data_IF_611868707879
#
_entry.id   IF_611868707879
#
_cell.length_a   1.000
_cell.length_b   1.000
_cell.length_c   1.000
_cell.angle_alpha   90.00
_cell.angle_beta   90.00
_cell.angle_gamma   90.00
#
_symmetry.space_group_name_H-M   'P 1'
#
loop_
_entity.id
_entity.type
_entity.pdbx_description
1 polymer ?
#
# COMPACT_ATOMS: atom_id res chain seq x y z
N UNK A 1 45.27 23.65 50.21
CA UNK A 1 44.90 23.52 51.77
C UNK A 1 44.08 24.76 51.66
N UNK A 2 42.71 23.80 51.79
CA UNK A 2 41.03 24.44 51.81
C UNK A 2 40.85 23.39 51.62
N UNK A 3 40.08 22.25 52.05
CA UNK A 3 38.84 21.22 51.79
C UNK A 3 37.93 21.62 52.73
N UNK A 4 37.16 22.47 52.67
CA UNK A 4 35.79 22.15 53.73
C UNK A 4 34.94 21.07 53.30
N UNK A 5 34.41 20.39 54.66
CA UNK A 5 33.86 19.67 54.22
C UNK A 5 32.07 19.57 53.92
N UNK A 6 31.71 18.93 53.03
CA UNK A 6 31.15 18.84 52.40
C UNK A 6 29.70 18.57 53.49
N UNK A 7 28.61 18.83 54.39
CA UNK A 7 27.64 18.17 54.90
C UNK A 7 27.08 16.99 54.62
N UNK A 8 26.80 15.61 55.28
CA UNK A 8 26.00 14.71 54.42
C UNK A 8 25.03 15.39 54.58
N UNK A 9 23.88 16.06 54.65
CA UNK A 9 22.62 16.80 54.30
C UNK A 9 22.29 17.06 52.93
N UNK A 10 23.36 17.17 52.53
CA UNK A 10 23.83 17.62 51.17
C UNK A 10 23.82 16.69 50.02
N UNK A 11 24.35 15.95 50.17
CA UNK A 11 24.25 14.11 49.25
C UNK A 11 22.71 13.65 49.80
N UNK A 12 22.16 13.59 50.56
CA UNK A 12 20.78 13.35 50.48
C UNK A 12 19.62 13.80 49.91
N UNK A 13 19.98 15.45 49.67
CA UNK A 13 18.92 16.33 49.00
C UNK A 13 19.76 15.89 47.43
N UNK A 14 20.56 15.87 46.88
CA UNK A 14 20.86 15.79 45.97
C UNK A 14 20.41 14.58 44.96
N UNK A 15 20.86 13.47 46.00
CA UNK A 15 20.32 12.08 45.25
C UNK A 15 18.66 11.99 45.27
N UNK A 16 17.88 13.04 46.54
CA UNK A 16 16.19 12.99 46.10
C UNK A 16 15.98 13.52 44.90
N UNK A 17 16.10 14.72 44.47
CA UNK A 17 16.56 15.37 43.16
C UNK A 17 16.44 14.85 42.27
N UNK A 18 17.98 14.20 42.16
CA UNK A 18 18.68 13.08 41.51
C UNK A 18 17.23 12.03 40.81
N UNK A 19 16.90 11.44 41.79
CA UNK A 19 15.61 10.56 41.67
C UNK A 19 13.95 11.00 41.19
N UNK A 20 13.78 12.37 41.37
CA UNK A 20 12.53 12.87 41.52
C UNK A 20 12.60 13.44 39.84
N UNK A 21 13.73 13.21 39.40
CA UNK A 21 13.91 13.95 37.89
C UNK A 21 13.84 12.58 37.29
N UNK A 22 14.33 11.71 37.34
CA UNK A 22 14.36 10.45 36.81
C UNK A 22 12.98 9.17 36.92
N UNK A 23 12.42 9.53 37.98
CA UNK A 23 11.00 9.27 37.15
C UNK A 23 9.68 10.54 36.67
N UNK A 24 10.53 11.61 37.05
CA UNK A 24 9.74 12.48 35.67
C UNK A 24 10.34 12.63 34.38
N UNK A 25 11.36 11.72 33.94
CA UNK A 25 11.72 11.82 32.46
C UNK A 25 11.79 10.27 32.40
N UNK A 26 10.71 9.34 32.73
CA UNK A 26 10.23 8.51 32.63
C UNK A 26 9.38 8.42 31.15
N UNK A 27 9.61 7.93 30.24
CA UNK A 27 8.87 8.07 29.63
C UNK A 27 7.59 7.48 29.35
N UNK A 28 6.24 8.19 29.52
CA UNK A 28 4.69 7.69 30.02
C UNK A 28 4.69 7.09 27.89
N UNK A 29 5.13 7.11 26.95
CA UNK A 29 5.50 6.47 25.45
C UNK A 29 5.72 4.86 25.99
N UNK A 30 5.56 4.50 26.97
CA UNK A 30 6.02 2.75 27.59
C UNK A 30 5.25 2.48 27.96
N UNK A 31 3.92 2.96 28.38
CA UNK A 31 2.79 2.61 29.27
C UNK A 31 1.49 1.80 28.44
N UNK A 32 1.50 3.01 26.81
CA UNK A 32 0.91 1.84 26.11
C UNK A 32 1.29 0.24 25.20
N UNK A 33 2.00 -0.07 25.58
CA UNK A 33 2.18 -1.63 25.35
C UNK A 33 2.23 -2.46 25.83
N UNK A 34 0.80 -2.31 26.59
CA UNK A 34 -0.22 -3.56 27.25
C UNK A 34 -1.11 -4.01 26.76
N UNK A 35 -1.29 -3.10 25.69
CA UNK A 35 -2.82 -3.72 25.07
C UNK A 35 -2.40 -4.49 23.93
N UNK A 36 -2.53 -6.29 23.77
CA UNK A 36 -1.99 -6.90 22.16
C UNK A 36 -2.70 -6.06 21.71
N UNK A 37 -2.17 -5.54 21.01
CA UNK A 37 -2.23 -5.10 19.38
C UNK A 37 -2.35 -5.92 18.73
N UNK A 38 -4.00 -6.23 18.30
CA UNK A 38 -4.95 -6.89 17.35
C UNK A 38 -3.97 -7.09 16.30
N UNK A 39 -3.31 -7.82 15.01
CA UNK A 39 -2.81 -7.75 14.03
C UNK A 39 -3.67 -7.41 12.89
N UNK A 40 -4.05 -6.20 12.94
CA UNK A 40 -5.40 -5.49 12.22
C UNK A 40 -4.31 -4.69 11.20
N UNK A 41 -4.44 -4.91 9.91
CA UNK A 41 -4.54 -3.86 8.59
C UNK A 41 -4.87 -3.73 7.63
N UNK A 42 -5.05 -2.31 7.57
CA UNK A 42 -6.35 -1.34 7.53
C UNK A 42 -6.16 -1.78 5.47
N UNK A 43 -6.96 -1.71 4.86
CA UNK A 43 -7.17 -1.44 3.01
C UNK A 43 -8.76 -0.82 2.75
N UNK A 44 -7.51 0.77 2.09
CA UNK A 44 -8.87 1.74 1.59
C UNK A 44 -9.03 1.12 0.27
N UNK A 45 -10.06 1.52 -0.20
CA UNK A 45 -10.87 1.17 -1.55
C UNK A 45 -10.91 -0.88 -1.47
N UNK A 46 -10.72 -1.01 -0.46
CA UNK A 46 -11.23 -2.36 -0.48
C UNK A 46 -12.27 -3.22 -1.67
N UNK A 47 -12.93 -2.89 -1.82
CA UNK A 47 -13.99 -3.23 -2.68
C UNK A 47 -13.55 -3.26 -4.21
N UNK A 48 -12.62 -2.50 -4.61
CA UNK A 48 -12.10 -2.12 -5.75
C UNK A 48 -11.28 -3.81 -6.05
N UNK A 49 -11.16 -3.83 -7.43
CA UNK A 49 -10.64 -4.93 -7.86
C UNK A 49 -9.34 -5.92 -7.48
N UNK A 50 -8.21 -4.44 -7.21
CA UNK A 50 -7.39 -4.93 -6.21
C UNK A 50 -7.48 -4.83 -4.82
N UNK A 51 -8.02 -4.57 -3.68
CA UNK A 51 -8.70 -4.54 -3.05
C UNK A 51 -9.12 -5.55 -2.18
N UNK A 52 -9.71 -6.19 -3.12
CA UNK A 52 -10.18 -7.68 -2.49
C UNK A 52 -9.09 -8.70 -2.52
N UNK A 53 -8.25 -8.57 -3.88
CA UNK A 53 -7.26 -9.48 -4.01
C UNK A 53 -5.63 -9.21 -3.06
N UNK A 54 -6.11 -8.39 -3.03
CA UNK A 54 -4.65 -7.95 -2.00
C UNK A 54 -5.43 -8.24 -0.38
N UNK A 55 -6.23 -8.20 -0.11
CA UNK A 55 -7.21 -8.53 1.19
C UNK A 55 -7.02 -10.20 1.68
N UNK A 56 -6.94 -11.15 0.42
CA UNK A 56 -7.25 -12.13 0.35
C UNK A 56 -5.26 -12.83 0.33
N UNK A 57 -4.65 -12.22 -0.45
CA UNK A 57 -3.27 -12.73 -0.46
C UNK A 57 -2.59 -12.33 1.09
N UNK A 58 -3.43 -11.23 1.79
CA UNK A 58 -2.67 -10.88 3.08
C UNK A 58 -2.70 -12.40 3.87
N UNK A 59 -4.05 -12.30 3.86
CA UNK A 59 -4.93 -13.44 4.84
C UNK A 59 -3.90 -14.97 4.58
N UNK A 60 -4.32 -15.36 3.36
CA UNK A 60 -3.65 -16.47 2.76
C UNK A 60 -1.97 -16.94 2.72
N UNK A 61 -1.23 -15.67 2.56
CA UNK A 61 -0.06 -15.91 2.86
C UNK A 61 0.52 -15.72 4.20
N UNK A 62 -0.09 -15.42 4.94
CA UNK A 62 -0.17 -15.57 6.34
C UNK A 62 -0.43 -16.72 6.97
N UNK A 63 -1.36 -17.63 6.37
CA UNK A 63 -1.33 -18.81 6.77
C UNK A 63 -0.94 -19.71 5.72
N UNK A 64 0.07 -19.28 5.35
CA UNK A 64 0.78 -20.52 4.29
C UNK A 64 1.60 -20.16 5.14
N UNK A 65 2.27 -19.26 5.40
CA UNK A 65 3.64 -18.97 6.34
C UNK A 65 3.54 -19.64 7.80
N UNK A 66 2.20 -20.47 8.33
CA UNK A 66 2.00 -21.10 9.39
C UNK A 66 1.87 -20.42 10.52
N UNK A 67 1.50 -18.92 10.12
CA UNK A 67 1.48 -17.86 11.45
C UNK A 67 0.29 -18.36 12.69
N UNK A 68 0.75 -18.32 13.97
CA UNK A 68 -0.20 -18.89 15.17
C UNK A 68 -1.32 -18.01 14.73
N UNK A 69 -2.60 -19.03 14.55
CA UNK A 69 -3.67 -18.41 14.59
C UNK A 69 -4.20 -16.95 15.34
N UNK A 70 -3.95 -16.65 16.84
CA UNK A 70 -4.24 -15.44 17.51
C UNK A 70 -2.91 -14.28 16.61
N UNK A 71 -1.87 -14.48 15.83
CA UNK A 71 -1.37 -13.18 15.57
C UNK A 71 -1.99 -13.55 13.81
N UNK A 72 -2.70 -14.41 13.32
CA UNK A 72 -2.99 -14.04 11.63
C UNK A 72 -3.82 -12.85 11.68
N UNK A 73 -3.51 -11.51 10.74
CA UNK A 73 -3.69 -10.61 10.49
C UNK A 73 -5.61 -11.06 10.05
N UNK A 74 -6.46 -9.51 10.72
CA UNK A 74 -7.27 -9.08 11.17
C UNK A 74 -7.47 -8.30 9.74
N UNK A 75 -7.99 -8.14 8.64
CA UNK A 75 -8.19 -7.28 7.51
C UNK A 75 -9.25 -6.54 8.03
N UNK A 76 -9.14 -4.57 7.84
CA UNK A 76 -9.81 -3.95 8.04
C UNK A 76 -10.36 -3.27 6.44
N UNK A 77 -11.31 -3.86 5.90
CA UNK A 77 -11.69 -3.38 4.45
C UNK A 77 -12.37 -1.99 4.57
N UNK A 78 -11.78 -0.75 4.18
CA UNK A 78 -12.26 0.55 4.17
C UNK A 78 -12.98 0.87 3.04
N UNK A 79 -14.25 0.98 2.63
CA UNK A 79 -15.25 1.01 2.04
C UNK A 79 -16.34 2.07 1.50
N UNK A 80 -16.69 3.06 0.40
CA UNK A 80 -17.12 3.52 0.12
C UNK A 80 -18.82 3.68 0.55
N UNK A 81 -19.51 2.40 0.45
CA UNK A 81 -21.22 2.16 0.40
C UNK A 81 -21.27 1.15 1.27
N UNK A 82 -22.30 0.79 1.61
CA UNK A 82 -23.06 -0.55 2.19
C UNK A 82 -23.03 -1.50 0.71
N UNK A 83 -23.27 -1.09 -0.44
CA UNK A 83 -23.25 -1.50 -1.92
C UNK A 83 -21.83 -2.59 -1.88
N UNK A 84 -20.40 -1.55 -1.81
CA UNK A 84 -19.18 -2.25 -2.03
C UNK A 84 -19.02 -3.02 -0.57
N UNK A 85 -19.49 -2.75 0.68
CA UNK A 85 -19.41 -3.89 1.54
C UNK A 85 -20.06 -5.14 1.45
N UNK A 86 -21.23 -5.00 0.78
CA UNK A 86 -21.82 -6.05 0.65
C UNK A 86 -21.01 -6.85 -0.04
N UNK A 87 -20.59 -6.34 -1.70
CA UNK A 87 -20.08 -7.15 -2.50
C UNK A 87 -17.91 -7.45 -2.29
N UNK A 88 -17.74 -6.82 -0.70
CA UNK A 88 -16.61 -7.53 -0.50
C UNK A 88 -16.63 -8.81 0.30
N UNK A 89 -17.96 -8.69 1.02
CA UNK A 89 -18.12 -9.66 2.13
C UNK A 89 -18.35 -11.12 1.28
N UNK A 90 -19.44 -10.71 0.01
CA UNK A 90 -20.06 -11.80 -1.21
C UNK A 90 -18.44 -12.33 -1.50
N UNK A 91 -17.40 -11.61 -2.60
CA UNK A 91 -16.27 -11.90 -3.15
C UNK A 91 -15.46 -12.66 -2.56
N UNK A 92 -14.89 -12.20 -0.47
CA UNK A 92 -14.14 -12.87 0.10
C UNK A 92 -14.99 -14.10 0.98
N UNK A 93 -15.97 -13.95 1.58
CA UNK A 93 -16.62 -15.15 2.23
C UNK A 93 -17.31 -16.41 1.30
N UNK A 94 -17.78 -15.92 -0.15
CA UNK A 94 -18.91 -16.64 -0.37
C UNK A 94 -19.75 -16.39 -0.33
N UNK A 95 -20.86 -17.34 -0.47
CA UNK A 95 -22.43 -17.08 -0.41
C UNK A 95 -22.71 -18.65 0.30
N UNK A 96 -23.65 -18.49 1.13
CA UNK A 96 -24.46 -19.26 1.44
C UNK A 96 -26.54 -18.92 1.48
N UNK A 97 -27.06 -20.12 1.36
CA UNK A 97 -28.58 -20.25 1.56
C UNK A 97 -29.06 -20.55 2.84
N UNK A 98 -29.74 -19.26 3.30
CA UNK A 98 -30.63 -19.91 4.48
C UNK A 98 -32.12 -19.40 4.56
N UNK A 99 -32.51 -20.55 4.84
CA UNK A 99 -34.19 -20.33 4.63
C UNK A 99 -34.79 -19.74 3.13
N UNK A 100 -33.74 -20.15 2.09
CA UNK A 100 -34.24 -19.65 0.65
C UNK A 100 -33.49 -18.36 -0.28
N UNK A 101 -32.86 -17.46 0.88
CA UNK A 101 -32.24 -16.47 0.79
C UNK A 101 -30.65 -16.47 0.98
N UNK A 102 -30.02 -16.08 -0.37
CA UNK A 102 -28.68 -16.02 -0.39
C UNK A 102 -27.95 -15.08 0.47
N UNK A 103 -26.95 -15.17 1.26
CA UNK A 103 -26.75 -14.45 2.69
C UNK A 103 -25.17 -14.98 2.43
N UNK A 104 -24.41 -13.53 2.64
CA UNK A 104 -22.75 -13.83 2.79
C UNK A 104 -22.19 -14.69 3.88
N UNK A 105 -21.41 -15.40 3.58
CA UNK A 105 -20.49 -16.10 4.85
C UNK A 105 -19.94 -15.37 6.07
N UNK A 106 -20.04 -15.19 7.05
CA UNK A 106 -19.61 -14.09 8.18
C UNK A 106 -18.19 -14.69 8.24
N UNK A 107 -17.13 -14.15 7.86
CA UNK A 107 -15.41 -13.98 8.18
C UNK A 107 -14.59 -13.62 9.02
N UNK A 108 -14.45 -14.03 10.78
CA UNK A 108 -14.24 -13.70 11.62
C UNK A 108 -12.93 -12.85 11.48
N UNK A 109 -11.81 -12.90 10.26
CA UNK A 109 -10.84 -12.19 9.92
C UNK A 109 -10.82 -10.95 9.32
N UNK A 110 -12.51 -10.56 8.95
CA UNK A 110 -12.73 -9.40 7.83
C UNK A 110 -13.78 -8.49 8.58
N UNK A 111 -12.90 -7.27 9.11
CA UNK A 111 -13.97 -6.01 9.51
C UNK A 111 -14.07 -5.47 8.61
N UNK A 112 -15.19 -4.74 8.18
CA UNK A 112 -15.56 -3.76 7.11
C UNK A 112 -16.31 -2.41 7.50
N UNK A 113 -15.25 -1.53 7.37
CA UNK A 113 -15.90 0.19 7.45
C UNK A 113 -16.56 1.05 6.34
N UNK A 114 -17.43 0.87 6.64
CA UNK A 114 -17.86 1.76 5.62
C UNK A 114 -18.12 3.53 6.02
N UNK A 115 -17.26 4.10 4.70
CA UNK A 115 -17.15 5.67 4.99
C UNK A 115 -17.43 6.14 3.39
N UNK A 116 -18.84 6.74 3.41
CA UNK A 116 -19.85 6.85 2.53
C UNK A 116 -18.90 8.44 1.77
N UNK A 117 -18.96 9.32 2.73
CA UNK A 117 -18.40 10.82 2.86
C UNK A 117 -17.11 11.13 3.62
N UNK A 118 -15.91 11.66 3.01
CA UNK A 118 -15.04 12.13 3.49
C UNK A 118 -14.64 13.74 3.54
N UNK A 119 -15.78 14.66 3.29
CA UNK A 119 -15.36 15.90 3.44
C UNK A 119 -16.29 16.23 4.68
N UNK A 120 -17.47 15.34 5.60
CA UNK A 120 -17.99 15.81 6.53
C UNK A 120 -17.27 15.71 7.88
N UNK A 121 -17.49 16.17 8.97
CA UNK A 121 -17.14 15.95 9.88
C UNK A 121 -17.16 14.45 10.47
N UNK A 122 -18.33 13.95 10.57
CA UNK A 122 -18.74 12.67 11.12
C UNK A 122 -17.94 11.87 9.72
N UNK A 123 -17.96 12.22 8.70
CA UNK A 123 -17.13 10.83 8.12
C UNK A 123 -15.55 10.87 7.76
N UNK A 124 -14.84 12.57 8.20
CA UNK A 124 -13.63 12.59 8.82
C UNK A 124 -13.62 11.34 10.43
N UNK A 125 -14.30 11.54 11.12
CA UNK A 125 -14.41 11.04 12.49
C UNK A 125 -14.46 9.41 12.36
N UNK A 126 -15.12 8.98 11.15
CA UNK A 126 -15.47 7.21 11.24
C UNK A 126 -14.30 7.05 10.04
N UNK A 127 -13.36 8.01 9.19
CA UNK A 127 -12.35 7.54 8.36
C UNK A 127 -11.16 7.22 9.76
N UNK A 128 -10.91 8.37 10.40
CA UNK A 128 -10.29 8.20 11.71
C UNK A 128 -9.96 7.08 12.48
N UNK A 129 -11.19 6.53 12.99
CA UNK A 129 -11.50 5.78 13.57
C UNK A 129 -11.10 4.03 12.73
N UNK A 130 -11.39 3.85 11.98
CA UNK A 130 -11.12 3.20 10.93
C UNK A 130 -9.79 3.07 10.79
N UNK A 131 -8.83 3.55 10.80
CA UNK A 131 -7.96 3.81 11.23
C UNK A 131 -6.87 2.93 12.37
N UNK A 132 -7.60 3.64 13.51
CA UNK A 132 -7.16 3.35 14.97
C UNK A 132 -7.37 1.75 15.24
N UNK A 133 -6.46 1.49 16.21
CA UNK A 133 -5.82 0.09 16.27
C UNK A 133 -5.27 -0.48 15.38
N UNK A 134 -5.35 -0.13 14.33
CA UNK A 134 -4.47 -0.54 13.18
C UNK A 134 -3.29 -0.45 13.00
N UNK A 135 -1.99 -1.68 13.03
CA UNK A 135 -0.87 -1.44 12.86
C UNK A 135 0.02 -1.20 11.36
N UNK A 136 -0.85 -1.56 10.78
CA UNK A 136 -0.19 -1.07 9.43
C UNK A 136 -1.37 -0.85 8.05
N UNK A 137 -1.46 -0.32 7.22
CA UNK A 137 -2.15 0.22 6.15
C UNK A 137 -1.69 0.03 4.30
N UNK A 138 -2.62 -0.15 3.93
CA UNK A 138 -2.27 -0.04 2.27
C UNK A 138 -3.08 1.12 1.64
N UNK A 139 -3.05 1.92 1.19
CA UNK A 139 -3.52 2.75 0.96
C UNK A 139 -3.38 2.91 -0.80
N UNK A 140 -5.00 2.42 -1.52
CA UNK A 140 -5.40 1.58 -2.23
C UNK A 140 -5.53 2.78 -3.16
N UNK A 141 -4.83 4.19 -3.47
CA UNK A 141 -5.00 5.03 -4.69
C UNK A 141 -6.03 4.69 -5.64
N UNK A 142 -7.36 5.32 -5.84
CA UNK A 142 -8.67 4.73 -6.47
C UNK A 142 -8.72 5.34 -7.53
N UNK A 143 -8.13 6.80 -7.93
CA UNK A 143 -7.80 7.40 -9.15
C UNK A 143 -7.29 6.79 -10.67
N UNK A 144 -7.32 5.43 -10.52
CA UNK A 144 -6.83 4.39 -11.30
C UNK A 144 -7.22 5.01 -12.49
N UNK A 145 -5.85 4.86 -13.61
CA UNK A 145 -6.13 4.94 -15.01
C UNK A 145 -6.29 2.92 -15.47
N UNK A 146 -7.40 3.12 -16.44
CA UNK A 146 -7.51 1.91 -16.87
C UNK A 146 -6.81 1.57 -18.29
N UNK A 147 -6.26 0.78 -18.55
CA UNK A 147 -5.80 0.16 -19.91
C UNK A 147 -7.12 -0.30 -20.71
N UNK A 148 -7.21 1.25 -21.62
CA UNK A 148 -8.18 0.58 -22.59
C UNK A 148 -7.59 0.39 -24.08
N UNK A 149 -8.04 -1.01 -24.67
CA UNK A 149 -7.34 -1.54 -25.39
C UNK A 149 -8.45 -1.04 -27.05
N UNK A 150 -8.10 -0.29 -27.90
CA UNK A 150 -8.87 -0.39 -28.70
C UNK A 150 -7.88 -1.17 -30.22
N UNK A 151 -9.06 -1.98 -30.36
CA UNK A 151 -8.31 -2.96 -31.57
C UNK A 151 -7.75 -3.90 -31.50
N UNK A 152 -8.31 -4.64 -29.86
CA UNK A 152 -7.26 -6.28 -29.81
C UNK A 152 -8.14 -7.12 -30.97
N UNK A 153 -7.73 -7.30 -32.19
CA UNK A 153 -7.88 -8.08 -32.72
C UNK A 153 -7.19 -9.21 -32.57
N UNK A 154 -7.63 -10.67 -32.52
CA UNK A 154 -7.03 -11.75 -32.27
C UNK A 154 -6.06 -12.27 -33.44
N UNK A 155 -5.86 -11.80 -34.34
CA UNK A 155 -4.89 -11.71 -35.25
C UNK A 155 -3.97 -11.26 -34.95
N UNK A 156 -3.35 -11.37 -34.12
CA UNK A 156 -1.45 -10.39 -33.91
C UNK A 156 -1.34 -8.90 -33.95
N UNK A 157 -2.02 -8.05 -34.51
CA UNK A 157 -1.95 -6.92 -34.77
C UNK A 157 -2.22 -6.19 -33.54
N UNK A 158 -0.87 -5.01 -33.15
CA UNK A 158 -0.79 -5.08 -31.77
C UNK A 158 -1.50 -3.47 -31.71
N UNK A 159 -2.71 -3.65 -31.13
CA UNK A 159 -3.73 -2.34 -31.06
C UNK A 159 -3.06 -1.15 -30.03
N UNK A 160 -3.75 -0.25 -30.04
CA UNK A 160 -3.55 0.81 -29.57
C UNK A 160 -3.85 0.80 -28.30
N UNK A 161 -2.70 0.95 -27.13
CA UNK A 161 -3.32 0.83 -25.55
C UNK A 161 -3.09 2.53 -25.31
N UNK A 162 -4.14 2.76 -24.57
CA UNK A 162 -4.78 4.06 -24.05
C UNK A 162 -4.80 3.65 -22.80
N UNK A 163 -4.33 4.82 -21.55
CA UNK A 163 -5.05 4.72 -20.48
C UNK A 163 -6.33 5.65 -19.99
N UNK A 164 -7.11 4.95 -19.62
CA UNK A 164 -8.39 6.46 -19.67
C UNK A 164 -8.67 6.34 -18.25
N UNK A 165 -8.88 7.49 -18.00
CA UNK A 165 -9.81 7.81 -16.80
C UNK A 165 -10.89 8.62 -16.83
N UNK A 166 -11.94 8.20 -15.87
CA UNK A 166 -13.62 9.12 -16.04
C UNK A 166 -13.28 10.04 -15.44
N UNK A 167 -12.79 11.38 -15.65
CA UNK A 167 -12.54 12.18 -15.38
C UNK A 167 -13.26 12.55 -13.92
N UNK A 168 -14.55 12.26 -13.97
CA UNK A 168 -15.19 12.71 -12.91
C UNK A 168 -15.45 12.24 -11.78
N UNK A 169 -14.91 11.03 -11.57
CA UNK A 169 -14.93 9.82 -10.28
C UNK A 169 -13.03 10.92 -9.82
N UNK A 170 -11.94 10.72 -11.28
CA UNK A 170 -10.66 11.41 -10.82
C UNK A 170 -10.63 12.44 -9.70
N UNK A 171 -11.19 13.08 -9.23
CA UNK A 171 -10.83 14.38 -8.55
C UNK A 171 -11.44 14.26 -7.27
N UNK A 172 -12.82 13.10 -6.77
CA UNK A 172 -13.90 12.72 -5.98
C UNK A 172 -12.74 11.91 -5.00
N UNK A 173 -11.64 10.87 -5.91
CA UNK A 173 -11.03 9.73 -5.63
C UNK A 173 -9.94 10.54 -5.09
N UNK A 174 -9.35 10.99 -5.99
CA UNK A 174 -7.91 12.03 -5.34
C UNK A 174 -8.21 13.01 -3.90
N UNK A 175 -9.53 13.29 -3.46
CA UNK A 175 -9.54 14.30 -2.61
C UNK A 175 -9.54 13.28 -1.56
N UNK A 176 -10.69 11.75 -1.48
CA UNK A 176 -10.57 10.81 -0.73
C UNK A 176 -9.28 9.98 -0.36
N UNK A 177 -8.52 10.23 -1.05
CA UNK A 177 -6.97 9.43 -0.29
C UNK A 177 -6.52 10.49 -0.02
N UNK A 178 -6.44 11.55 -0.06
CA UNK A 178 -5.84 12.62 0.88
C UNK A 178 -6.12 12.50 1.89
N UNK A 179 -7.77 12.63 2.38
CA UNK A 179 -8.39 12.05 3.42
C UNK A 179 -8.08 11.30 4.31
N UNK A 180 -7.80 9.71 3.47
CA UNK A 180 -7.15 8.73 4.32
C UNK A 180 -5.77 8.80 4.41
N UNK A 181 -4.97 9.73 3.88
CA UNK A 181 -3.77 9.76 4.41
C UNK A 181 -3.66 11.03 5.47
N UNK A 182 -4.82 12.02 6.10
CA UNK A 182 -4.82 12.92 7.11
C UNK A 182 -5.21 11.93 7.92
N UNK A 183 -6.33 11.42 7.85
CA UNK A 183 -7.12 10.14 8.90
C UNK A 183 -5.55 9.06 9.07
N UNK A 184 -4.98 8.23 8.78
CA UNK A 184 -4.04 7.80 8.86
C UNK A 184 -2.86 8.09 9.46
N UNK A 185 -2.36 10.24 9.18
CA UNK A 185 -1.46 10.41 9.74
C UNK A 185 -2.14 10.47 11.21
N UNK A 186 -2.99 10.73 11.08
CA UNK A 186 -3.37 10.98 12.83
C UNK A 186 -4.07 9.60 13.43
N UNK A 187 -3.46 8.66 13.48
CA UNK A 187 -3.58 7.18 14.11
C UNK A 187 -2.45 7.30 14.97
N UNK A 188 -2.61 7.00 16.20
CA UNK A 188 -1.68 6.57 17.23
C UNK A 188 -0.99 5.48 17.29
N UNK A 189 -1.77 4.40 16.44
CA UNK A 189 -1.33 3.20 16.53
C UNK A 189 -0.77 2.43 15.25
N UNK A 190 -0.89 3.35 13.77
CA UNK A 190 -0.15 2.49 12.71
C UNK A 190 1.28 3.23 12.89
N UNK A 191 1.90 2.25 12.50
CA UNK A 191 3.19 2.12 12.37
C UNK A 191 3.83 2.36 10.97
N UNK A 192 3.65 1.81 9.83
CA UNK A 192 3.94 1.59 8.32
C UNK A 192 2.30 1.71 7.67
N UNK A 193 2.66 2.41 6.63
CA UNK A 193 1.85 2.47 5.63
C UNK A 193 2.37 2.45 3.93
N UNK A 194 2.17 1.51 3.31
CA UNK A 194 2.19 1.03 2.05
C UNK A 194 0.99 1.76 1.00
N UNK A 195 1.41 2.99 0.34
CA UNK A 195 0.57 3.71 -0.36
C UNK A 195 0.96 2.89 -2.47
N UNK A 196 -0.14 2.87 -2.87
CA UNK A 196 -0.05 2.35 -3.71
C UNK A 196 -0.06 3.49 -4.83
N UNK A 197 0.77 3.50 -6.14
CA UNK A 197 0.92 5.03 -6.27
C UNK A 197 1.27 4.79 -8.10
N UNK A 198 1.07 5.23 -9.24
CA UNK A 198 1.32 5.41 -10.53
C UNK A 198 2.82 5.88 -11.19
N UNK A 199 3.50 4.90 -12.00
CA UNK A 199 4.13 5.89 -12.88
C UNK A 199 3.83 7.18 -12.98
N UNK A 200 5.01 8.03 -13.43
CA UNK A 200 4.94 8.91 -14.54
C UNK A 200 5.40 10.40 -13.20
N UNK A 201 5.41 10.36 -12.70
CA UNK A 201 5.25 11.09 -10.77
C UNK A 201 6.71 11.79 -10.77
N UNK A 202 7.71 11.40 -11.28
CA UNK A 202 9.15 11.96 -11.00
C UNK A 202 9.24 12.82 -11.70
N UNK A 203 10.39 14.03 -11.46
CA UNK A 203 10.67 15.43 -11.99
C UNK A 203 11.27 15.10 -13.28
N UNK A 204 11.46 14.03 -13.60
CA UNK A 204 12.33 13.57 -15.13
C UNK A 204 11.25 13.01 -15.98
N UNK A 205 10.31 12.86 -15.74
CA UNK A 205 9.14 12.52 -17.04
C UNK A 205 9.38 13.64 -17.92
N UNK A 206 9.43 12.91 -19.15
CA UNK A 206 9.02 13.30 -19.98
C UNK A 206 7.47 13.73 -20.55
N UNK A 207 6.75 14.73 -21.09
CA UNK A 207 5.44 14.62 -21.42
C UNK A 207 5.02 13.43 -22.59
N UNK A 208 5.61 12.80 -23.65
CA UNK A 208 5.44 11.52 -23.67
C UNK A 208 5.29 9.97 -23.17
N UNK A 209 6.13 10.07 -22.06
CA UNK A 209 5.58 9.52 -20.84
C UNK A 209 4.66 9.36 -19.65
N UNK A 210 4.73 10.31 -19.60
CA UNK A 210 2.91 11.33 -19.08
C UNK A 210 1.98 10.92 -19.65
N UNK A 211 1.64 10.85 -21.02
CA UNK A 211 1.00 10.70 -21.87
C UNK A 211 0.63 8.84 -21.84
N UNK A 212 1.81 8.85 -22.01
CA UNK A 212 1.47 6.78 -21.88
C UNK A 212 1.19 5.96 -20.61
N UNK A 213 1.17 7.49 -19.32
CA UNK A 213 0.59 6.95 -18.22
C UNK A 213 -0.99 7.98 -18.09
N UNK A 214 -1.80 7.79 -18.91
CA UNK A 214 -2.82 8.58 -18.92
C UNK A 214 -2.66 10.10 -19.20
N UNK A 215 -1.95 10.97 -19.04
CA UNK A 215 -1.36 12.21 -19.16
C UNK A 215 -1.36 13.47 -17.61
N UNK A 216 -1.26 14.20 -17.60
CA UNK A 216 -1.66 15.20 -16.55
C UNK A 216 -2.75 15.18 -15.55
N UNK A 217 -3.93 15.30 -16.42
CA UNK A 217 -5.17 14.94 -15.59
C UNK A 217 -5.55 14.28 -14.76
N UNK A 218 -4.45 12.71 -15.09
CA UNK A 218 -4.55 11.57 -14.48
C UNK A 218 -3.78 11.62 -13.08
N UNK A 219 -2.92 11.80 -13.50
CA UNK A 219 -1.27 11.99 -12.65
C UNK A 219 -1.64 13.17 -11.41
N UNK A 220 -1.87 14.33 -11.63
CA UNK A 220 -2.39 15.15 -10.39
C UNK A 220 -2.71 14.61 -9.34
N UNK A 221 -3.74 13.88 -8.95
CA UNK A 221 -4.16 13.55 -8.02
C UNK A 221 -3.39 12.37 -7.00
N UNK A 222 -2.55 11.31 -7.62
CA UNK A 222 -1.85 10.46 -7.32
C UNK A 222 -0.19 11.46 -6.90
N UNK A 223 0.22 12.69 -7.95
CA UNK A 223 1.72 13.74 -7.40
C UNK A 223 1.01 14.07 -6.05
N UNK A 224 -0.09 15.01 -6.04
CA UNK A 224 -0.82 15.58 -4.69
C UNK A 224 -0.50 14.41 -3.19
N UNK A 225 -1.10 13.50 -3.97
CA UNK A 225 -1.15 12.37 -2.59
C UNK A 225 0.36 11.76 -2.42
N UNK A 226 1.02 11.60 -2.54
CA UNK A 226 2.54 11.28 -2.54
C UNK A 226 3.50 12.32 -2.00
N UNK A 227 2.80 14.01 -2.28
CA UNK A 227 2.94 14.87 -1.46
C UNK A 227 3.28 14.75 -0.25
N UNK A 228 1.49 14.80 0.14
CA UNK A 228 0.72 14.82 1.06
C UNK A 228 1.06 13.92 2.01
N UNK A 229 1.73 12.12 1.65
CA UNK A 229 1.90 11.11 2.03
C UNK A 229 3.21 11.57 2.79
N UNK A 230 4.36 12.21 2.10
CA UNK A 230 5.61 12.26 2.37
C UNK A 230 5.88 13.67 3.34
N UNK A 231 4.81 14.59 3.12
CA UNK A 231 4.98 15.63 3.92
C UNK A 231 3.71 14.98 5.41
N UNK A 232 3.76 13.92 5.42
CA UNK A 232 2.23 13.72 6.31
C UNK A 232 3.23 12.82 8.03
N UNK A 233 4.81 12.93 8.05
CA UNK A 233 5.00 12.31 8.92
C UNK A 233 5.21 10.82 9.20
N UNK A 234 4.39 10.19 8.49
CA UNK A 234 4.08 8.86 8.56
C UNK A 234 5.23 7.93 8.02
N UNK A 235 5.76 6.98 8.80
CA UNK A 235 6.66 5.54 8.01
C UNK A 235 5.80 5.46 6.94
N UNK A 236 6.24 5.32 5.66
CA UNK A 236 5.76 4.74 4.39
C UNK A 236 6.81 4.25 3.36
N UNK A 237 6.07 3.37 2.54
CA UNK A 237 6.66 2.90 1.20
C UNK A 237 5.91 3.05 0.49
N UNK A 238 6.13 4.13 -0.63
CA UNK A 238 5.34 4.23 -1.96
C UNK A 238 5.93 3.09 -3.46
N UNK A 239 4.53 2.90 -4.01
CA UNK A 239 5.01 2.04 -4.60
C UNK A 239 4.17 2.29 -6.20
N UNK A 240 5.02 2.84 -6.76
CA UNK A 240 4.41 3.55 -8.39
C UNK A 240 4.26 2.42 -9.22
N UNK A 241 3.16 1.99 -10.55
CA UNK A 241 3.01 0.89 -10.57
C UNK A 241 3.01 1.11 -11.94
N UNK A 242 3.11 0.65 -12.99
CA UNK A 242 2.40 0.61 -13.99
C UNK A 242 1.43 0.81 -14.89
N UNK A 243 0.64 0.38 -15.91
CA UNK A 243 -0.42 0.38 -16.11
C UNK A 243 -1.08 -1.34 -15.62
N UNK A 244 -2.04 -0.92 -15.19
CA UNK A 244 -2.81 -2.06 -14.53
C UNK A 244 -3.99 -3.16 -15.38
N UNK A 245 -3.60 -4.41 -15.66
CA UNK A 245 -4.27 -5.04 -16.21
C UNK A 245 -4.99 -6.30 -15.22
N UNK A 246 -5.68 -6.88 -15.82
CA UNK A 246 -6.70 -7.80 -14.67
C UNK A 246 -6.11 -9.34 -15.38
N UNK A 247 -5.14 -9.44 -16.06
CA UNK A 247 -4.73 -10.78 -16.39
C UNK A 247 -3.95 -11.43 -14.75
N UNK A 248 -3.67 -12.64 -15.26
CA UNK A 248 -2.97 -13.46 -14.21
C UNK A 248 -1.86 -12.70 -13.35
N UNK A 249 -1.88 -12.96 -12.31
CA UNK A 249 -0.56 -12.71 -11.48
C UNK A 249 0.95 -13.58 -11.67
N UNK A 250 1.53 -13.92 -10.57
CA UNK A 250 2.76 -14.80 -11.30
C UNK A 250 3.54 -14.42 -12.18
N UNK A 251 3.82 -13.33 -12.59
CA UNK A 251 4.76 -12.62 -13.69
C UNK A 251 6.21 -12.20 -13.13
N UNK A 252 7.12 -12.80 -13.64
CA UNK A 252 8.44 -11.48 -13.34
C UNK A 252 7.80 -10.23 -13.00
N UNK A 253 9.01 -10.05 -12.09
CA UNK A 253 8.81 -8.25 -12.02
C UNK A 253 10.07 -7.49 -12.32
N UNK A 254 10.01 -6.54 -12.64
CA UNK A 254 10.97 -5.45 -12.27
C UNK A 254 10.52 -4.41 -11.50
N UNK A 255 12.02 -3.71 -10.79
CA UNK A 255 11.68 -2.72 -10.04
C UNK A 255 12.38 -1.65 -10.86
N UNK A 256 12.48 -0.09 -10.55
CA UNK A 256 13.28 0.94 -10.26
C UNK A 256 13.04 2.17 -9.26
N UNK A 257 13.67 3.26 -9.76
CA UNK A 257 13.33 4.69 -9.13
C UNK A 257 12.97 5.30 -10.16
N UNK A 258 12.16 6.50 -9.80
CA UNK A 258 12.19 7.95 -10.52
C UNK A 258 12.01 7.96 -11.99
N UNK A 259 10.71 6.97 -12.45
CA UNK A 259 10.06 6.40 -13.00
C UNK A 259 11.26 5.78 -14.15
N UNK A 260 12.35 5.36 -13.80
CA UNK A 260 13.50 4.77 -14.40
C UNK A 260 13.06 3.49 -15.75
N UNK A 261 11.81 2.62 -15.40
CA UNK A 261 11.04 1.33 -15.98
C UNK A 261 10.11 2.55 -17.11
N UNK A 262 9.59 3.14 -16.61
CA UNK A 262 9.23 4.17 -18.00
C UNK A 262 9.61 4.69 -19.04
N UNK A 263 10.82 5.58 -18.42
CA UNK A 263 11.45 5.98 -19.31
C UNK A 263 12.41 5.17 -19.89
N UNK A 264 12.77 4.12 -19.90
CA UNK A 264 13.62 2.80 -20.92
C UNK A 264 12.47 2.24 -21.69
N UNK A 265 11.05 2.52 -21.12
CA UNK A 265 10.55 1.57 -22.09
C UNK A 265 10.01 2.91 -23.27
N UNK A 266 9.82 3.99 -23.01
CA UNK A 266 9.74 4.99 -23.81
C UNK A 266 10.70 5.15 -25.11
N UNK A 267 12.26 4.74 -24.47
CA UNK A 267 13.64 5.05 -25.05
C UNK A 267 13.39 3.90 -26.24
N UNK A 268 12.76 2.64 -25.61
CA UNK A 268 12.90 1.19 -26.10
C UNK A 268 11.81 0.79 -27.42
N UNK A 269 11.12 1.55 -27.51
CA UNK A 269 9.69 1.58 -28.29
C UNK A 269 9.18 2.14 -28.74
N UNK A 270 8.92 2.63 -30.15
CA UNK A 270 8.38 3.40 -30.77
C UNK A 270 6.61 3.60 -30.86
N UNK A 271 6.39 2.60 -29.61
CA UNK A 271 4.86 1.90 -29.20
C UNK A 271 4.06 3.27 -28.22
N UNK A 272 4.66 4.01 -27.95
CA UNK A 272 4.39 4.83 -26.28
C UNK A 272 3.70 3.81 -25.59
N UNK A 273 3.53 2.80 -25.38
CA UNK A 273 2.84 1.73 -24.41
C UNK A 273 4.08 2.02 -23.32
N UNK A 274 2.54 2.53 -22.03
CA UNK A 274 3.57 1.89 -20.36
C UNK A 274 3.74 0.75 -20.05
N UNK A 275 4.52 0.82 -19.54
CA UNK A 275 4.74 -0.72 -18.64
C UNK A 275 3.48 -1.13 -17.42
N UNK A 276 3.14 -2.32 -18.19
CA UNK A 276 1.99 -3.11 -17.50
C UNK A 276 2.59 -3.69 -16.16
N UNK A 277 1.23 -4.25 -15.65
CA UNK A 277 1.37 -5.58 -14.31
C UNK A 277 0.10 -5.39 -13.95
N UNK A 278 -0.34 -6.77 -13.42
CA UNK A 278 -1.82 -7.56 -13.43
C UNK A 278 -2.03 -6.72 -11.73
N UNK A 279 -3.08 -6.68 -11.46
CA UNK A 279 -3.97 -6.29 -10.12
C UNK A 279 -3.13 -7.32 -9.03
N UNK A 280 -2.63 -8.77 -9.42
CA UNK A 280 -2.86 -9.69 -8.84
C UNK A 280 -0.98 -9.70 -8.38
N UNK A 281 -0.15 -8.93 -9.44
CA UNK A 281 1.09 -9.23 -8.75
C UNK A 281 0.82 -7.23 -8.43
N UNK A 282 0.28 -6.50 -7.96
CA UNK A 282 0.38 -5.50 -7.47
C UNK A 282 -0.02 -5.55 -5.99
N UNK A 283 -0.69 -6.15 -5.54
CA UNK A 283 -1.66 -7.04 -4.63
C UNK A 283 -0.01 -7.58 -3.99
N UNK A 284 0.27 -8.55 -4.60
CA UNK A 284 1.61 -9.70 -3.83
C UNK A 284 2.73 -8.68 -3.34
N UNK A 285 3.24 -7.63 -4.36
CA UNK A 285 4.26 -7.05 -4.19
C UNK A 285 3.88 -5.69 -2.81
N UNK A 286 2.63 -5.43 -3.30
CA UNK A 286 1.88 -4.75 -1.91
C UNK A 286 1.71 -4.80 -0.48
N UNK A 287 1.73 -6.60 -0.61
CA UNK A 287 1.98 -7.80 0.56
C UNK A 287 3.31 -7.61 1.49
N UNK A 288 3.94 -8.13 0.34
CA UNK A 288 5.48 -8.10 0.68
C UNK A 288 5.89 -7.28 1.41
N UNK A 289 5.93 -5.44 0.61
CA UNK A 289 6.13 -4.61 0.98
C UNK A 289 5.53 -3.86 2.48
N UNK A 290 4.50 -4.21 2.41
CA UNK A 290 4.04 -3.98 4.24
C UNK A 290 4.70 -5.41 5.30
N UNK A 291 4.86 -6.57 4.71
CA UNK A 291 5.85 -6.96 5.56
C UNK A 291 7.06 -6.97 5.78
N UNK A 292 8.13 -6.52 4.92
CA UNK A 292 9.70 -6.09 4.73
C UNK A 292 9.32 -4.63 5.20
N UNK A 293 8.51 -3.74 5.77
CA UNK A 293 8.35 -2.54 5.81
C UNK A 293 10.01 -1.55 6.83
N UNK A 294 10.50 -2.58 7.30
CA UNK A 294 11.94 -2.56 7.95
C UNK A 294 12.85 -1.71 6.91
N UNK A 295 12.92 -2.67 5.66
CA UNK A 295 14.09 -2.66 4.43
C UNK A 295 13.39 -1.65 3.42
N UNK A 296 11.98 -1.06 3.40
CA UNK A 296 11.60 -0.80 2.41
C UNK A 296 10.82 0.84 3.02
N UNK A 297 10.73 1.07 4.33
CA UNK A 297 10.46 2.54 4.95
C UNK A 297 11.55 3.82 3.85
N UNK A 298 10.35 4.74 3.76
CA UNK A 298 10.56 6.04 3.00
C UNK A 298 10.94 5.48 1.24
N UNK A 299 11.06 4.40 1.40
CA UNK A 299 11.65 3.97 -0.42
C UNK A 299 9.94 4.23 -1.26
N UNK A 300 10.50 4.92 -2.33
CA UNK A 300 9.48 4.78 -3.81
C UNK A 300 10.32 4.10 -5.16
N UNK A 301 9.06 3.41 -5.04
CA UNK A 301 9.62 1.98 -5.79
C UNK A 301 8.50 1.97 -7.18
N UNK A 302 9.08 2.37 -8.36
CA UNK A 302 9.01 1.79 -9.46
C UNK A 302 8.73 -0.14 -9.71
N UNK A 303 7.35 -0.30 -10.13
CA UNK A 303 7.10 -1.65 -10.23
C UNK A 303 6.58 -1.76 -11.75
N UNK A 304 6.93 -2.99 -12.43
CA UNK A 304 6.17 -3.64 -13.35
C UNK A 304 6.13 -5.04 -13.78
N UNK A 305 5.95 -5.40 -14.76
CA UNK A 305 6.17 -6.91 -15.54
C UNK A 305 7.70 -6.66 -16.02
N UNK A 306 8.56 -7.68 -16.04
CA UNK A 306 9.61 -7.57 -16.90
C UNK A 306 9.45 -7.80 -18.41
N UNK A 307 10.11 -6.69 -19.63
CA UNK A 307 9.81 -6.44 -20.48
C UNK A 307 9.45 -7.92 -21.32
N UNK A 308 10.60 -8.52 -21.36
CA UNK A 308 10.26 -10.33 -21.97
C UNK A 308 8.76 -10.72 -21.53
N UNK A 309 8.23 -10.43 -20.38
CA UNK A 309 7.12 -10.93 -20.34
C UNK A 309 6.07 -9.85 -20.41
N UNK A 310 4.78 -10.52 -21.41
CA UNK A 310 3.52 -9.54 -22.24
C UNK A 310 2.36 -10.40 -21.16
N UNK A 311 0.89 -9.64 -21.48
CA UNK A 311 -0.23 -10.49 -21.32
C UNK A 311 -0.40 -12.00 -21.74
N UNK A 312 0.06 -12.20 -22.96
CA UNK A 312 0.18 -13.93 -23.15
C UNK A 312 0.89 -14.25 -22.24
N UNK A 313 2.21 -13.83 -21.57
CA UNK A 313 2.59 -14.92 -20.76
C UNK A 313 2.18 -15.00 -19.16
N UNK A 314 1.09 -14.41 -18.60
CA UNK A 314 0.41 -14.38 -17.92
C UNK A 314 -0.63 -15.89 -17.70
N UNK A 315 -0.52 -16.27 -16.76
CA UNK A 315 -0.77 -17.82 -16.21
C UNK A 315 0.12 -19.09 -16.52
N UNK A 316 0.73 -18.51 -17.83
CA UNK A 316 1.62 -19.82 -18.37
C UNK A 316 3.21 -19.91 -17.46
N UNK A 317 3.15 -21.91 -17.71
CA UNK A 317 4.10 -22.32 -16.65
C UNK A 317 5.54 -22.20 -16.51
N UNK A 318 5.62 -20.92 -17.44
CA UNK A 318 7.30 -20.20 -17.69
C UNK A 318 7.30 -19.22 -16.58
N UNK A 319 6.00 -18.27 -17.45
CA UNK A 319 6.01 -17.27 -16.41
C UNK A 319 5.55 -17.26 -14.67
N UNK A 320 5.58 -18.45 -14.52
CA UNK A 320 4.62 -18.86 -12.57
C UNK A 320 6.36 -18.91 -12.02
N UNK A 321 6.84 -19.88 -13.11
CA UNK A 321 7.85 -21.39 -12.43
C UNK A 321 9.19 -19.59 -12.27
N UNK A 322 9.21 -18.90 -13.57
CA UNK A 322 10.13 -17.98 -13.11
C UNK A 322 9.87 -16.95 -12.20
N UNK A 323 8.41 -16.66 -11.72
CA UNK A 323 8.28 -15.62 -10.36
C UNK A 323 8.17 -16.14 -9.44
N UNK A 324 8.24 -17.78 -9.55
CA UNK A 324 8.21 -18.32 -8.68
C UNK A 324 10.23 -18.38 -7.65
N UNK A 325 10.71 -18.06 -8.57
CA UNK A 325 12.00 -17.97 -8.45
C UNK A 325 12.77 -16.79 -8.07
N UNK A 326 11.96 -16.20 -8.11
CA UNK A 326 12.30 -14.34 -7.97
C UNK A 326 12.17 -14.15 -6.66
N UNK A 327 13.61 -13.72 -5.94
CA UNK A 327 13.55 -13.30 -4.90
C UNK A 327 13.36 -11.25 -4.68
N UNK A 328 11.94 -11.08 -4.42
CA UNK A 328 11.92 -9.59 -4.66
C UNK A 328 12.59 -8.84 -3.85
N UNK A 329 13.26 -9.57 -2.74
CA UNK A 329 13.68 -8.83 -1.51
C UNK A 329 15.26 -8.17 -1.96
N UNK A 330 16.06 -8.83 -2.94
CA UNK A 330 17.13 -8.95 -3.34
C UNK A 330 16.94 -8.02 -4.87
N UNK A 331 15.78 -8.35 -5.33
CA UNK A 331 15.80 -7.43 -6.85
C UNK A 331 15.28 -5.84 -6.59
N UNK A 332 14.44 -5.72 -5.10
CA UNK A 332 14.05 -4.55 -5.15
C UNK A 332 15.18 -3.90 -4.33
N UNK A 333 16.37 -4.72 -3.96
CA UNK A 333 17.34 -3.65 -3.08
C UNK A 333 18.20 -3.74 -4.14
N UNK A 334 18.81 -4.22 -5.30
CA UNK A 334 19.72 -4.20 -6.31
C UNK A 334 19.42 -3.44 -6.57
N UNK A 335 18.11 -3.27 -7.79
CA UNK A 335 17.90 -2.16 -8.70
C UNK A 335 17.18 -1.04 -8.18
N UNK A 336 16.68 -0.79 -6.80
CA UNK A 336 16.57 0.66 -6.02
C UNK A 336 17.67 1.39 -5.57
N UNK A 337 19.38 0.77 -5.34
CA UNK A 337 20.29 0.99 -4.58
C UNK A 337 19.88 1.45 -3.20
N UNK A 338 19.19 0.65 -3.07
CA UNK A 338 18.87 0.55 -1.34
C UNK A 338 19.77 -0.50 -0.90
N UNK A 339 20.85 0.11 0.19
CA UNK A 339 22.20 -0.26 0.43
C UNK A 339 21.72 -1.28 1.43
N UNK A 340 22.58 -2.44 1.62
CA UNK A 340 22.44 -3.35 3.08
C UNK A 340 22.74 -2.78 3.91
N UNK A 341 21.83 -2.15 4.62
CA UNK A 341 21.92 -1.46 5.98
C UNK A 341 22.22 -2.56 6.74
N UNK A 342 23.21 -3.16 6.71
CA UNK A 342 23.48 -4.16 7.88
C UNK A 342 23.23 -3.79 9.35
N UNK A 343 22.41 -4.29 9.90
CA UNK A 343 21.93 -3.71 10.99
C UNK A 343 22.57 -4.55 12.09
N UNK A 344 23.78 -3.38 12.58
CA UNK A 344 24.36 -3.83 13.77
C UNK A 344 23.56 -3.77 14.90
#
# INVERSE_FOLDING_TARGET
FIMRSISPSWRAWLNATIMAIAVAHFPFSRALALVPHKNIIAITHAAGRMGKVLALQVREDAELSQMPTEELPIIRAIVRSEAEAASVKCDLGGMTMVGGKASPIPLKWLEIVVVENVVGKTGKATLRAAFEGAGTAILCDASHNEMVWQNDNSDGDEGFCSISVPTADSEDLSMRLLAEIEAASSSSTLRHVVMRSSMGLSSGVTNEAADAMGGEAVLTGPRKAENALKASGLEHTILRLGALTDDAGMVPLIFGIDDSILLKRMDSTNTGRPPILSRSDAARVSNFLLREATYFKGATIDCSWHPKYGRSSAGSEEAFSAAGRQDLKSSIMESCGLAWRKHQ
#
